data_IF_635931432390
#
_entry.id   IF_635931432390
#
_cell.length_a   1.000
_cell.length_b   1.000
_cell.length_c   1.000
_cell.angle_alpha   90.00
_cell.angle_beta   90.00
_cell.angle_gamma   90.00
#
_symmetry.space_group_name_H-M   'P 1'
#
loop_
_entity.id
_entity.type
_entity.pdbx_description
1 polymer ?
#
# COMPACT_ATOMS: atom_id res chain seq x y z
N UNK A 1 22.41 8.34 3.66
CA UNK A 1 21.34 8.34 4.41
C UNK A 1 20.45 8.80 2.60
N UNK A 2 19.49 7.59 2.55
CA UNK A 2 19.00 7.30 0.89
C UNK A 2 19.84 6.68 0.18
N UNK A 3 20.06 5.14 0.69
CA UNK A 3 20.56 3.66 -0.18
C UNK A 3 19.75 3.10 0.17
N UNK A 4 18.72 2.77 -1.47
CA UNK A 4 17.84 1.71 -1.25
C UNK A 4 18.65 0.75 -2.00
N UNK A 5 19.42 0.32 -2.19
CA UNK A 5 19.86 -0.55 -2.97
C UNK A 5 20.64 -1.63 -2.13
N UNK A 6 21.31 -1.37 -0.99
CA UNK A 6 21.99 -2.39 -0.24
C UNK A 6 21.17 -3.04 0.52
N UNK A 7 20.04 -1.96 1.58
CA UNK A 7 18.74 -3.37 1.40
C UNK A 7 17.94 -4.22 1.24
N UNK A 8 17.68 -3.76 -0.43
CA UNK A 8 17.23 -4.53 -1.45
C UNK A 8 17.92 -5.86 -1.76
N UNK A 9 19.51 -5.56 -1.49
CA UNK A 9 19.85 -6.90 -2.00
C UNK A 9 19.53 -7.60 -1.11
N UNK A 10 19.79 -7.09 0.63
CA UNK A 10 19.83 -8.20 1.58
C UNK A 10 18.19 -8.76 1.79
N UNK A 11 17.32 -7.90 1.13
CA UNK A 11 15.70 -8.50 1.00
C UNK A 11 15.70 -9.82 0.00
N UNK A 12 16.32 -9.32 -1.37
CA UNK A 12 16.44 -10.72 -2.04
C UNK A 12 16.96 -11.52 -1.71
N UNK A 13 18.29 -11.69 -0.96
CA UNK A 13 19.03 -12.95 -0.12
C UNK A 13 17.74 -13.69 0.65
N UNK A 14 17.11 -12.55 1.59
CA UNK A 14 16.45 -13.22 2.79
C UNK A 14 15.04 -14.40 1.56
N UNK A 15 14.75 -13.21 0.64
CA UNK A 15 13.85 -14.02 0.06
C UNK A 15 13.99 -15.29 -0.40
N UNK A 16 15.56 -15.27 -1.32
CA UNK A 16 16.17 -16.88 -1.56
C UNK A 16 16.32 -17.95 -0.87
N UNK A 17 16.10 -17.78 0.44
CA UNK A 17 17.30 -18.33 1.67
C UNK A 17 15.53 -18.52 2.32
N UNK A 18 14.15 -18.15 2.26
CA UNK A 18 12.96 -18.20 2.58
C UNK A 18 12.17 -19.27 1.96
N UNK A 19 12.48 -19.10 0.20
CA UNK A 19 12.23 -20.41 -0.53
C UNK A 19 12.99 -21.39 0.14
N UNK A 20 14.27 -21.46 0.21
CA UNK A 20 15.08 -22.53 0.32
C UNK A 20 14.56 -23.33 1.21
N UNK A 21 14.43 -22.51 2.46
CA UNK A 21 13.57 -23.15 4.25
C UNK A 21 12.22 -23.55 4.13
N UNK A 22 11.61 -23.07 2.93
CA UNK A 22 10.33 -23.55 3.17
C UNK A 22 10.37 -25.14 2.51
N UNK A 23 11.32 -25.57 0.92
CA UNK A 23 11.35 -26.65 0.80
C UNK A 23 11.72 -27.35 1.89
N UNK A 24 12.91 -26.85 2.31
CA UNK A 24 14.01 -27.87 3.77
C UNK A 24 12.77 -28.45 4.79
N UNK A 25 12.24 -27.33 5.22
CA UNK A 25 11.10 -27.74 6.44
C UNK A 25 9.80 -28.21 5.89
N UNK A 26 9.52 -28.09 4.79
CA UNK A 26 7.87 -28.79 4.43
C UNK A 26 7.84 -30.13 3.73
N UNK A 27 8.66 -29.82 2.94
CA UNK A 27 8.91 -31.12 2.30
C UNK A 27 10.36 -31.96 2.83
N UNK A 28 11.18 -31.39 3.24
CA UNK A 28 11.91 -32.48 3.71
C UNK A 28 12.04 -32.99 4.99
N UNK A 29 11.33 -31.82 5.88
CA UNK A 29 10.88 -32.25 7.51
C UNK A 29 9.43 -32.66 7.87
N UNK A 30 8.64 -32.73 6.85
CA UNK A 30 7.19 -32.86 6.52
C UNK A 30 6.34 -31.70 7.47
N UNK A 31 6.74 -30.41 8.09
CA UNK A 31 6.63 -29.71 8.64
C UNK A 31 5.25 -28.98 7.98
N UNK A 32 4.04 -28.85 8.41
CA UNK A 32 3.22 -27.96 7.96
C UNK A 32 3.60 -26.28 7.52
N UNK A 33 1.95 -25.62 8.06
CA UNK A 33 1.94 -24.65 7.92
C UNK A 33 2.89 -24.02 9.44
N UNK A 34 3.22 -24.62 10.13
CA UNK A 34 4.42 -24.45 11.31
C UNK A 34 6.06 -24.15 10.72
N UNK A 35 6.25 -25.06 9.76
CA UNK A 35 7.56 -24.86 8.54
C UNK A 35 7.71 -23.89 8.46
N UNK A 36 6.78 -22.94 7.40
CA UNK A 36 6.29 -21.71 6.60
C UNK A 36 6.18 -20.95 7.42
N UNK A 37 5.89 -21.01 8.97
CA UNK A 37 6.50 -19.72 10.00
C UNK A 37 7.68 -19.93 10.15
N UNK A 38 8.61 -21.20 10.41
CA UNK A 38 9.99 -20.91 10.96
C UNK A 38 11.20 -20.28 9.59
N UNK A 39 10.42 -20.54 8.49
CA UNK A 39 11.30 -20.38 7.13
C UNK A 39 11.17 -18.68 7.41
N UNK A 40 9.97 -18.00 7.79
CA UNK A 40 9.37 -16.64 7.28
C UNK A 40 10.81 -16.21 8.42
N UNK A 41 10.54 -16.26 9.52
CA UNK A 41 11.01 -15.82 10.70
C UNK A 41 12.82 -15.51 10.64
N UNK A 42 13.31 -16.64 10.66
CA UNK A 42 14.30 -17.27 10.33
C UNK A 42 15.28 -16.08 8.70
N UNK A 43 14.65 -16.25 7.93
CA UNK A 43 14.71 -15.19 6.79
C UNK A 43 14.48 -14.04 6.79
N UNK A 44 13.43 -13.33 8.20
CA UNK A 44 13.55 -11.83 8.30
C UNK A 44 14.50 -11.33 9.03
N UNK A 45 15.23 -12.36 9.89
CA UNK A 45 15.99 -12.10 11.43
C UNK A 45 17.20 -11.81 10.74
N UNK A 46 18.05 -12.92 9.35
CA UNK A 46 18.85 -12.68 8.59
C UNK A 46 19.04 -11.38 8.18
N UNK A 47 17.93 -10.74 7.32
CA UNK A 47 18.10 -9.67 6.65
C UNK A 47 17.94 -8.55 7.82
N UNK A 48 17.57 -8.60 8.51
CA UNK A 48 17.81 -7.46 9.91
C UNK A 48 19.03 -7.55 10.89
N UNK A 49 19.92 -8.78 10.79
CA UNK A 49 20.92 -8.94 11.21
C UNK A 49 21.68 -8.39 9.89
N UNK A 50 22.04 -8.48 8.90
CA UNK A 50 22.64 -8.33 7.76
C UNK A 50 22.58 -6.29 7.58
N UNK A 51 21.33 -5.95 7.47
CA UNK A 51 21.68 -4.75 7.66
C UNK A 51 21.84 -3.59 8.73
N UNK A 52 22.01 -4.33 10.59
CA UNK A 52 22.77 -3.87 11.69
C UNK A 52 23.72 -4.04 11.47
N UNK A 53 24.59 -5.10 10.53
CA UNK A 53 26.05 -5.52 10.52
C UNK A 53 26.49 -4.52 9.58
N UNK A 54 25.86 -3.93 8.28
CA UNK A 54 25.79 -3.34 7.20
C UNK A 54 26.07 -1.62 7.73
N UNK A 55 24.86 -1.28 8.65
CA UNK A 55 25.07 0.40 9.09
C UNK A 55 26.20 0.24 10.45
N UNK A 56 26.49 -0.67 10.78
CA UNK A 56 27.30 -0.50 11.94
C UNK A 56 28.96 -0.25 10.99
N UNK A 57 29.31 -1.08 10.09
CA UNK A 57 30.56 -1.21 9.58
C UNK A 57 30.90 -0.34 8.33
N UNK A 58 29.63 0.68 7.81
CA UNK A 58 29.77 2.02 6.73
C UNK A 58 29.10 3.10 7.08
N UNK A 59 28.03 3.04 8.14
CA UNK A 59 27.49 4.02 8.36
C UNK A 59 27.88 5.17 9.56
N UNK A 60 28.74 5.56 9.77
CA UNK A 60 29.15 5.89 11.31
C UNK A 60 28.23 6.50 12.24
N UNK A 61 27.90 7.85 11.23
CA UNK A 61 26.59 8.59 12.10
C UNK A 61 25.27 7.75 12.24
N UNK A 62 25.23 6.77 11.77
CA UNK A 62 24.45 5.33 12.48
C UNK A 62 24.37 4.38 13.42
N UNK A 63 25.59 4.36 13.78
CA UNK A 63 25.95 3.84 15.04
C UNK A 63 25.47 4.11 16.36
N UNK A 64 24.41 2.80 16.72
CA UNK A 64 24.17 3.54 18.32
C UNK A 64 25.17 2.92 19.67
N UNK A 65 25.10 4.19 20.12
CA UNK A 65 25.62 4.24 21.24
C UNK A 65 25.10 3.99 22.79
N UNK A 66 25.80 4.27 23.81
CA UNK A 66 25.00 3.73 24.96
C UNK A 66 24.00 4.50 25.43
N UNK A 67 24.09 6.17 25.03
CA UNK A 67 23.42 7.00 25.15
C UNK A 67 22.18 7.35 24.72
N UNK A 68 22.36 6.94 23.10
CA UNK A 68 21.16 6.31 22.59
C UNK A 68 19.98 5.46 22.77
N UNK A 69 20.52 4.71 24.12
CA UNK A 69 19.09 4.02 24.34
C UNK A 69 18.40 4.72 25.97
N UNK A 70 18.30 5.89 25.83
CA UNK A 70 17.74 6.73 26.93
C UNK A 70 16.36 7.50 26.15
N UNK A 71 15.34 6.77 26.58
CA UNK A 71 14.29 7.70 25.44
C UNK A 71 13.71 8.51 26.52
N UNK A 72 13.99 9.77 26.01
CA UNK A 72 13.19 11.16 26.21
C UNK A 72 11.59 10.68 26.11
N UNK A 73 10.89 11.47 27.45
CA UNK A 73 9.75 11.89 26.83
C UNK A 73 9.20 12.59 25.44
N UNK A 74 9.43 13.72 24.83
CA UNK A 74 9.64 14.40 24.01
C UNK A 74 9.48 13.42 22.97
N UNK A 75 10.26 12.39 22.46
CA UNK A 75 10.87 12.02 21.41
C UNK A 75 9.71 10.53 21.39
N UNK A 76 9.41 10.36 22.52
CA UNK A 76 8.17 9.39 22.86
C UNK A 76 6.87 9.86 22.56
N UNK A 77 6.80 10.94 23.00
CA UNK A 77 5.04 12.07 22.68
C UNK A 77 5.71 11.91 21.09
N UNK A 78 6.71 12.34 20.68
CA UNK A 78 6.45 12.86 18.94
C UNK A 78 6.23 11.56 18.47
N UNK A 79 6.99 10.18 18.57
CA UNK A 79 6.63 8.73 17.78
C UNK A 79 4.98 8.59 17.92
N UNK A 80 4.59 8.93 19.09
CA UNK A 80 3.16 8.11 19.53
C UNK A 80 2.12 9.09 18.63
N UNK A 81 2.52 10.69 18.52
CA UNK A 81 1.49 11.82 17.92
C UNK A 81 1.55 11.30 16.29
N UNK A 82 2.58 10.97 16.07
CA UNK A 82 2.75 10.16 13.87
C UNK A 82 1.97 8.77 14.00
N UNK A 83 2.09 7.47 15.12
CA UNK A 83 2.35 6.88 15.12
C UNK A 83 0.58 6.19 15.06
N UNK A 84 0.70 6.62 16.07
CA UNK A 84 -1.47 6.41 16.66
C UNK A 84 -2.05 6.69 15.36
N UNK A 85 -1.78 8.39 14.88
CA UNK A 85 -2.74 8.00 13.72
C UNK A 85 -2.70 7.24 12.46
N UNK A 86 -1.27 6.32 11.83
CA UNK A 86 -1.43 5.67 11.40
C UNK A 86 -1.73 4.64 11.64
N UNK A 87 -1.56 3.94 12.28
CA UNK A 87 -1.91 2.61 12.78
C UNK A 87 -3.42 2.89 12.88
N UNK A 88 -4.34 3.68 13.51
CA UNK A 88 -5.64 3.95 13.77
C UNK A 88 -6.17 3.43 11.88
N UNK A 89 -5.59 4.33 11.28
CA UNK A 89 -5.95 4.32 9.45
C UNK A 89 -5.28 3.24 9.19
N UNK A 90 -4.77 1.95 9.81
CA UNK A 90 -4.39 0.74 9.25
C UNK A 90 -5.12 -0.12 9.75
N UNK A 91 -6.15 0.14 11.12
CA UNK A 91 -7.30 -0.48 11.64
C UNK A 91 -8.34 0.15 10.67
N UNK A 92 -8.43 1.32 10.28
CA UNK A 92 -9.65 1.49 8.95
C UNK A 92 -9.67 0.70 7.95
N UNK A 93 -8.31 0.62 7.54
CA UNK A 93 -8.28 -0.57 5.84
C UNK A 93 -8.57 -2.06 6.68
N UNK A 94 -8.16 -2.42 7.52
CA UNK A 94 -8.18 -3.87 8.03
C UNK A 94 -9.73 -3.70 8.40
N UNK A 95 -10.88 -3.34 8.67
CA UNK A 95 -12.14 -2.77 9.42
C UNK A 95 -12.92 -2.81 8.13
N UNK A 96 -13.07 -1.97 6.84
CA UNK A 96 -12.97 -2.00 5.64
C UNK A 96 -12.90 -3.38 4.69
N UNK A 97 -11.71 -4.40 4.69
CA UNK A 97 -11.62 -5.33 4.15
C UNK A 97 -12.44 -6.54 4.80
N UNK A 98 -12.86 -6.33 5.89
CA UNK A 98 -13.43 -7.19 7.26
C UNK A 98 -15.03 -6.73 6.31
N UNK A 99 -15.48 -6.06 6.28
CA UNK A 99 -16.89 -5.46 6.20
C UNK A 99 -17.14 -6.02 4.34
N UNK A 100 -16.86 -5.87 3.49
CA UNK A 100 -16.39 -6.56 2.41
C UNK A 100 -16.61 -8.23 2.09
N UNK A 101 -15.00 -8.50 3.33
CA UNK A 101 -15.81 -10.25 2.88
C UNK A 101 -16.59 -10.73 3.66
N UNK A 102 -17.62 -10.23 5.03
CA UNK A 102 -19.15 -10.26 5.45
C UNK A 102 -19.93 -10.11 4.29
N UNK A 103 -19.70 -9.02 3.02
CA UNK A 103 -20.72 -8.97 2.38
C UNK A 103 -20.55 -10.03 1.18
N UNK A 104 -19.18 -10.47 0.69
CA UNK A 104 -19.15 -11.56 -0.37
C UNK A 104 -19.13 -13.24 0.52
N UNK A 105 -19.33 -13.02 2.01
CA UNK A 105 -19.93 -14.14 2.24
C UNK A 105 -21.22 -14.39 2.17
N UNK A 106 -22.35 -13.25 2.05
CA UNK A 106 -23.62 -13.46 1.79
C UNK A 106 -24.03 -13.84 0.60
N UNK A 107 -23.05 -13.54 -0.19
CA UNK A 107 -23.06 -13.21 -1.91
C UNK A 107 -22.99 -14.60 -2.56
N UNK A 108 -22.23 -15.50 -1.18
CA UNK A 108 -22.05 -16.92 -1.81
C UNK A 108 -20.59 -17.19 -1.88
N UNK A 109 -20.06 -18.51 -2.27
CA UNK A 109 -18.37 -18.96 -2.46
C UNK A 109 -17.82 -18.88 -3.78
N UNK A 110 -19.02 -18.81 -4.77
CA UNK A 110 -18.45 -18.03 -6.04
C UNK A 110 -17.79 -16.33 -5.68
N UNK A 111 -18.93 -15.76 -5.31
CA UNK A 111 -18.13 -14.88 -4.84
C UNK A 111 -16.85 -14.29 -4.05
N UNK A 112 -16.72 -15.04 -3.18
CA UNK A 112 -15.82 -15.15 -2.37
C UNK A 112 -14.44 -15.42 -3.29
N UNK A 113 -14.58 -16.86 -3.73
CA UNK A 113 -13.93 -17.34 -4.83
C UNK A 113 -13.00 -16.17 -5.96
N UNK A 114 -14.24 -15.79 -6.78
CA UNK A 114 -13.65 -14.36 -7.39
C UNK A 114 -12.69 -13.53 -6.89
N UNK A 115 -13.43 -12.77 -5.90
CA UNK A 115 -12.51 -11.71 -5.53
C UNK A 115 -11.64 -12.42 -4.28
N UNK A 116 -11.22 -13.59 -4.26
CA UNK A 116 -10.13 -14.04 -3.87
C UNK A 116 -8.59 -14.35 -4.73
N UNK A 117 -9.22 -14.74 -5.59
CA UNK A 117 -8.46 -14.70 -6.94
C UNK A 117 -7.82 -13.69 -7.54
N UNK A 118 -8.91 -12.45 -7.95
CA UNK A 118 -8.38 -10.90 -8.00
C UNK A 118 -7.87 -10.41 -7.07
N UNK A 119 -7.97 -10.31 -5.87
CA UNK A 119 -7.19 -9.70 -5.00
C UNK A 119 -5.23 -9.98 -5.41
N UNK A 120 -5.48 -11.53 -5.22
CA UNK A 120 -3.60 -11.72 -6.11
C UNK A 120 -3.17 -10.94 -6.91
N UNK A 121 -4.21 -10.63 -7.69
CA UNK A 121 -3.14 -10.20 -9.12
C UNK A 121 -3.81 -8.83 -9.21
N UNK A 122 -4.52 -8.35 -8.26
CA UNK A 122 -4.93 -6.93 -7.82
C UNK A 122 -3.31 -6.36 -6.95
N UNK A 123 -3.13 -7.17 -6.13
CA UNK A 123 -1.75 -6.78 -4.88
C UNK A 123 -0.15 -6.71 -5.76
N UNK A 124 -0.41 -7.46 -7.15
CA UNK A 124 0.58 -7.03 -7.66
C UNK A 124 0.67 -5.64 -8.73
N UNK A 125 -0.55 -5.47 -9.10
CA UNK A 125 -0.82 -3.97 -9.54
C UNK A 125 -1.18 -2.53 -8.32
N UNK A 126 -1.56 -2.91 -7.48
CA UNK A 126 -1.28 -1.49 -6.76
C UNK A 126 0.01 -1.64 -5.65
N UNK A 127 1.16 -2.78 -6.04
CA UNK A 127 2.43 -2.45 -5.45
C UNK A 127 3.10 -1.43 -5.94
N UNK A 128 3.50 -1.39 -7.07
CA UNK A 128 4.48 0.26 -7.74
C UNK A 128 3.45 1.11 -7.46
N UNK A 129 2.28 1.56 -7.42
CA UNK A 129 1.35 2.99 -7.10
C UNK A 129 1.61 3.26 -5.82
N UNK A 130 1.73 2.28 -4.51
CA UNK A 130 2.15 2.21 -3.38
C UNK A 130 3.84 3.01 -2.92
N UNK A 131 4.39 2.16 -3.86
CA UNK A 131 6.08 2.41 -3.95
C UNK A 131 6.51 3.80 -4.45
N UNK A 132 5.36 4.77 -5.31
CA UNK A 132 5.63 5.74 -6.06
C UNK A 132 5.14 6.64 -4.64
N UNK A 133 4.00 6.23 -4.07
CA UNK A 133 3.70 6.62 -2.67
C UNK A 133 4.44 7.00 -1.63
N UNK A 134 5.32 5.83 -1.39
CA UNK A 134 6.00 5.63 -0.25
C UNK A 134 7.78 6.30 -0.51
N UNK A 135 7.75 6.51 -1.87
CA UNK A 135 9.30 7.17 -1.95
C UNK A 135 8.87 8.73 -2.07
N UNK A 136 7.64 9.04 -1.97
CA UNK A 136 7.30 10.50 -1.98
C UNK A 136 7.33 10.98 -0.85
N UNK A 137 6.63 9.92 0.00
CA UNK A 137 6.93 10.46 1.73
C UNK A 137 8.47 10.97 2.31
N UNK A 138 9.37 10.42 1.53
CA UNK A 138 10.74 10.46 2.09
C UNK A 138 11.58 11.13 1.47
N UNK A 139 11.17 11.64 -0.10
CA UNK A 139 11.41 12.75 -0.72
C UNK A 139 10.87 13.67 -0.54
N UNK A 140 9.77 14.21 -0.49
CA UNK A 140 8.91 15.36 0.64
C UNK A 140 9.40 15.52 1.99
N UNK A 141 9.89 14.62 2.43
CA UNK A 141 10.15 15.06 4.21
C UNK A 141 11.85 15.70 4.06
N UNK A 142 12.72 14.97 3.38
CA UNK A 142 14.31 15.99 2.73
C UNK A 142 13.74 16.80 2.33
N UNK A 143 13.09 17.27 1.47
CA UNK A 143 13.07 18.46 0.79
C UNK A 143 12.44 19.50 1.15
N UNK A 144 11.50 19.02 2.70
CA UNK A 144 10.64 19.77 3.23
C UNK A 144 11.67 20.41 4.85
N UNK A 145 12.36 18.98 4.99
CA UNK A 145 13.55 19.98 6.35
C UNK A 145 14.71 20.69 5.31
N UNK A 146 14.95 20.71 4.39
CA UNK A 146 15.88 21.52 3.74
C UNK A 146 14.90 23.19 2.96
N UNK A 147 13.93 23.38 3.34
CA UNK A 147 13.16 24.54 2.75
C UNK A 147 13.56 24.37 1.37
N UNK A 148 13.18 23.49 0.54
CA UNK A 148 13.67 23.33 -0.74
C UNK A 148 11.81 22.80 -1.83
N UNK A 149 10.58 24.18 -1.61
CA UNK A 149 9.67 23.58 -1.52
C UNK A 149 9.00 23.55 -3.06
N UNK A 150 9.69 24.15 -3.82
CA UNK A 150 9.61 24.36 -5.47
C UNK A 150 10.14 22.68 -6.18
N UNK A 151 11.30 22.26 -5.26
CA UNK A 151 11.58 20.73 -5.39
C UNK A 151 10.64 19.90 -4.86
N UNK A 152 9.69 19.99 -3.98
CA UNK A 152 8.56 19.43 -3.50
C UNK A 152 7.30 19.06 -4.77
N UNK A 153 6.73 20.29 -5.08
CA UNK A 153 5.79 20.39 -6.29
C UNK A 153 6.34 19.91 -7.76
N UNK A 154 7.48 20.27 -8.13
CA UNK A 154 7.89 19.40 -9.08
C UNK A 154 7.89 18.36 -9.04
N UNK A 155 8.99 17.57 -7.82
CA UNK A 155 8.57 15.81 -7.55
C UNK A 155 7.37 15.13 -7.74
N UNK A 156 6.84 15.88 -6.48
CA UNK A 156 5.04 15.29 -7.29
C UNK A 156 4.10 15.57 -7.94
N UNK A 157 4.42 16.33 -9.41
CA UNK A 157 3.59 16.60 -10.41
C UNK A 157 4.43 15.70 -11.42
N UNK A 158 5.91 15.66 -11.33
CA UNK A 158 6.26 14.31 -12.30
C UNK A 158 6.07 12.89 -11.59
N UNK A 159 5.96 12.25 -10.42
CA UNK A 159 5.95 10.90 -9.70
C UNK A 159 4.12 10.95 -10.05
N UNK A 160 3.07 12.26 -9.90
CA UNK A 160 2.02 11.63 -10.68
C UNK A 160 1.69 11.49 -12.13
N UNK A 161 2.75 12.18 -13.16
CA UNK A 161 2.73 11.75 -14.42
C UNK A 161 3.05 10.11 -14.31
N UNK A 162 3.86 9.87 -13.88
CA UNK A 162 4.25 8.57 -14.18
C UNK A 162 3.66 7.01 -13.45
N UNK A 163 3.11 8.17 -12.27
CA UNK A 163 2.12 6.52 -11.37
C UNK A 163 0.80 6.70 -12.31
N UNK A 164 0.37 7.72 -12.96
CA UNK A 164 -0.93 8.14 -13.42
C UNK A 164 -0.78 7.34 -14.64
N UNK A 165 0.38 7.41 -15.61
CA UNK A 165 0.43 6.33 -16.96
C UNK A 165 0.67 5.20 -16.40
N UNK A 166 1.72 4.78 -15.61
CA UNK A 166 1.22 3.08 -14.75
C UNK A 166 0.21 2.82 -14.34
N UNK A 167 -0.96 3.59 -13.78
CA UNK A 167 -2.11 2.91 -13.46
C UNK A 167 -3.13 2.87 -14.46
N UNK A 168 -3.12 4.19 -15.86
CA UNK A 168 -3.82 3.46 -16.24
C UNK A 168 -3.81 2.12 -17.36
N UNK A 169 -1.93 2.28 -17.62
CA UNK A 169 -1.62 0.89 -18.52
C UNK A 169 -1.98 -0.23 -18.08
N UNK A 170 -1.58 -0.34 -16.50
CA UNK A 170 -2.20 -1.73 -15.75
C UNK A 170 -3.55 -1.62 -15.70
N UNK A 171 -4.33 -0.52 -15.41
CA UNK A 171 -5.34 -0.81 -15.77
C UNK A 171 -6.12 -1.47 -16.77
N UNK A 172 -5.65 -0.55 -17.74
CA UNK A 172 -6.00 -1.15 -19.24
C UNK A 172 -5.73 -2.90 -19.28
N UNK A 173 -4.43 -3.55 -19.18
CA UNK A 173 -4.01 -4.59 -19.43
C UNK A 173 -5.28 -5.39 -18.70
N UNK A 174 -5.49 -4.93 -17.12
CA UNK A 174 -6.70 -6.04 -16.31
C UNK A 174 -7.87 -6.32 -16.80
N UNK A 175 -8.23 -5.23 -17.20
CA UNK A 175 -9.47 -5.35 -17.89
C UNK A 175 -9.59 -5.87 -18.83
N UNK A 176 -8.33 -5.80 -19.96
CA UNK A 176 -8.68 -6.82 -21.17
C UNK A 176 -8.41 -8.51 -21.12
N UNK A 177 -7.37 -8.74 -20.06
CA UNK A 177 -6.74 -10.04 -19.66
C UNK A 177 -6.97 -10.40 -18.54
N UNK A 178 -7.93 -9.85 -17.86
CA UNK A 178 -7.87 -10.11 -16.24
C UNK A 178 -8.75 -11.77 -16.55
N UNK A 179 -9.78 -12.64 -17.38
CA UNK A 179 -10.23 -13.42 -17.57
C UNK A 179 -9.06 -14.82 -17.76
N UNK A 180 -7.84 -14.62 -18.47
CA UNK A 180 -6.79 -15.15 -18.34
C UNK A 180 -5.38 -15.19 -16.91
N UNK A 181 -5.75 -14.33 -16.12
CA UNK A 181 -5.16 -14.68 -15.13
C UNK A 181 -5.95 -15.13 -14.02
N UNK A 182 -7.16 -14.73 -13.99
CA UNK A 182 -8.00 -15.36 -13.10
C UNK A 182 -8.03 -16.96 -13.17
N UNK A 183 -8.24 -17.08 -14.50
CA UNK A 183 -8.22 -18.44 -15.01
C UNK A 183 -6.72 -19.53 -14.61
N UNK A 184 -5.69 -18.69 -14.49
CA UNK A 184 -4.58 -19.64 -14.01
C UNK A 184 -4.67 -19.47 -12.56
N UNK A 185 -5.25 -18.28 -11.63
CA UNK A 185 -5.20 -18.94 -10.43
C UNK A 185 -6.61 -19.98 -9.95
N UNK A 186 -7.70 -19.81 -10.73
CA UNK A 186 -8.53 -20.92 -10.38
C UNK A 186 -8.61 -22.26 -11.19
N UNK A 187 -8.03 -21.98 -12.58
CA UNK A 187 -8.03 -23.24 -13.18
C UNK A 187 -9.20 -23.80 -14.33
N UNK A 188 -9.11 -24.78 -14.84
CA UNK A 188 -10.42 -24.76 -15.92
C UNK A 188 -11.59 -25.36 -15.14
N UNK A 189 -12.59 -24.82 -15.50
CA UNK A 189 -13.81 -25.65 -15.15
C UNK A 189 -14.58 -24.27 -13.95
N UNK A 190 -14.27 -23.43 -13.82
CA UNK A 190 -14.67 -22.36 -12.76
C UNK A 190 -15.30 -21.20 -13.89
N UNK A 191 -15.80 -21.09 -14.59
CA UNK A 191 -16.56 -20.11 -15.62
C UNK A 191 -16.90 -18.73 -14.58
N UNK A 192 -18.27 -19.16 -14.07
CA UNK A 192 -18.09 -18.03 -13.17
C UNK A 192 -17.42 -17.31 -12.47
N UNK A 193 -16.66 -17.96 -11.55
CA UNK A 193 -15.81 -17.22 -10.93
C UNK A 193 -14.76 -16.46 -11.57
N UNK A 194 -14.28 -16.37 -13.59
CA UNK A 194 -13.82 -15.36 -14.22
C UNK A 194 -14.40 -14.55 -14.49
N UNK A 195 -15.85 -14.58 -14.64
CA UNK A 195 -16.71 -13.60 -14.62
C UNK A 195 -16.46 -12.37 -14.04
N UNK A 196 -16.90 -13.33 -12.64
CA UNK A 196 -17.31 -12.10 -11.61
C UNK A 196 -15.70 -11.72 -11.52
N UNK A 197 -14.53 -12.38 -11.43
CA UNK A 197 -13.18 -11.88 -11.15
C UNK A 197 -12.95 -10.64 -12.44
N UNK A 198 -13.37 -10.28 -13.69
CA UNK A 198 -13.27 -9.45 -14.72
C UNK A 198 -14.05 -8.78 -14.24
N UNK A 199 -15.59 -8.76 -13.75
CA UNK A 199 -15.81 -7.61 -13.31
C UNK A 199 -15.60 -6.62 -12.47
N UNK A 200 -14.65 -7.71 -11.10
CA UNK A 200 -14.21 -6.94 -10.41
C UNK A 200 -13.09 -5.72 -11.20
N UNK A 201 -12.20 -6.21 -12.09
CA UNK A 201 -11.19 -5.84 -12.68
C UNK A 201 -11.77 -4.13 -13.52
N UNK A 202 -12.93 -4.67 -14.11
CA UNK A 202 -13.72 -3.35 -14.98
C UNK A 202 -13.97 -2.44 -13.64
N UNK A 203 -14.67 -2.76 -12.51
CA UNK A 203 -14.81 -1.52 -11.66
C UNK A 203 -13.77 -0.82 -10.75
N UNK A 204 -12.55 -2.28 -10.50
CA UNK A 204 -11.43 -1.65 -9.82
C UNK A 204 -10.24 -0.96 -10.97
N UNK A 205 -10.07 -1.63 -11.84
CA UNK A 205 -8.67 -1.54 -12.70
C UNK A 205 -9.02 0.01 -13.45
N UNK A 206 -10.39 -0.11 -13.92
CA UNK A 206 -10.62 1.79 -14.46
C UNK A 206 -10.56 2.34 -13.33
N UNK A 207 -10.53 2.32 -12.07
CA UNK A 207 -10.17 3.49 -11.58
C UNK A 207 -8.97 3.62 -10.16
N UNK A 208 -8.26 2.60 -10.76
CA UNK A 208 -6.45 2.94 -10.50
C UNK A 208 -6.25 4.61 -10.92
N UNK A 209 -6.33 4.83 -11.32
CA UNK A 209 -6.15 6.25 -12.09
C UNK A 209 -6.58 7.22 -10.45
N UNK A 210 -7.90 6.90 -9.91
CA UNK A 210 -7.60 7.41 -8.62
C UNK A 210 -7.05 6.78 -7.34
N UNK A 211 -6.87 5.86 -7.65
CA UNK A 211 -5.87 5.00 -6.29
C UNK A 211 -4.58 5.56 -6.34
N UNK A 212 -3.83 5.49 -7.70
CA UNK A 212 -2.69 6.45 -7.85
C UNK A 212 -2.34 7.53 -7.09
N UNK A 213 -3.20 8.69 -7.41
CA UNK A 213 -3.30 10.02 -6.93
C UNK A 213 -3.39 9.80 -5.91
N UNK A 214 -4.59 8.91 -4.92
CA UNK A 214 -4.58 9.05 -3.04
C UNK A 214 -3.02 8.68 -2.89
N UNK A 215 -2.80 7.67 -2.92
CA UNK A 215 -1.41 7.26 -2.85
C UNK A 215 -0.17 8.72 -2.82
N UNK A 216 -0.36 9.41 -3.64
CA UNK A 216 0.83 10.38 -4.00
C UNK A 216 0.34 11.08 -2.99
N UNK A 217 -0.93 11.85 -3.20
CA UNK A 217 -1.07 13.13 -2.32
C UNK A 217 -1.02 12.62 -0.52
N UNK A 218 -1.43 11.30 -0.33
CA UNK A 218 -2.04 10.69 0.99
C UNK A 218 0.13 10.76 1.78
N UNK A 219 0.94 9.86 1.01
CA UNK A 219 2.33 9.82 1.55
C UNK A 219 2.93 11.11 1.18
N UNK A 220 2.18 12.48 0.43
CA UNK A 220 3.05 13.64 0.40
C UNK A 220 2.93 14.79 1.77
N UNK A 221 1.46 14.36 1.99
CA UNK A 221 0.85 14.98 3.33
C UNK A 221 1.62 14.60 4.44
N UNK A 222 1.74 13.12 4.65
CA UNK A 222 2.45 12.66 5.22
C UNK A 222 3.87 13.18 5.62
N UNK A 223 4.57 13.35 4.49
CA UNK A 223 6.11 13.48 4.26
C UNK A 223 6.08 14.90 5.18
N UNK A 224 5.65 15.88 5.13
CA UNK A 224 5.71 16.94 5.43
C UNK A 224 4.92 17.17 7.34
N UNK A 225 4.63 15.66 7.69
CA UNK A 225 3.99 15.79 9.18
C UNK A 225 3.04 16.07 9.37
N UNK A 226 2.20 16.23 8.29
CA UNK A 226 0.35 15.87 8.33
C UNK A 226 0.12 15.14 8.41
N UNK A 227 -0.22 14.68 9.62
CA UNK A 227 -0.93 13.30 10.27
C UNK A 227 -2.85 13.65 10.52
N UNK A 228 -3.58 14.58 10.51
CA UNK A 228 -4.81 14.53 10.75
C UNK A 228 -5.37 14.56 9.19
N UNK A 229 -5.08 15.43 8.37
CA UNK A 229 -5.69 15.14 7.03
C UNK A 229 -6.01 13.64 6.72
N UNK A 230 -4.73 12.97 6.57
CA UNK A 230 -4.79 11.52 6.25
C UNK A 230 -5.48 10.52 7.49
N UNK A 231 -5.57 11.02 8.79
CA UNK A 231 -6.66 10.37 9.31
C UNK A 231 -8.41 10.86 8.90
N UNK A 232 -8.98 12.16 8.66
CA UNK A 232 -10.32 12.27 7.95
C UNK A 232 -10.20 12.11 6.71
N UNK A 233 -9.10 11.42 5.90
CA UNK A 233 -9.27 10.66 4.54
C UNK A 233 -9.68 9.18 4.68
N UNK A 234 -9.12 8.99 6.08
CA UNK A 234 -9.45 7.23 6.22
C UNK A 234 -10.89 6.81 6.57
N UNK A 235 -11.34 8.04 7.68
CA UNK A 235 -12.44 7.77 8.21
C UNK A 235 -13.69 8.00 7.13
N UNK A 236 -13.46 8.86 5.76
CA UNK A 236 -14.14 8.89 4.81
C UNK A 236 -14.30 7.99 3.89
N UNK A 237 -12.93 7.37 3.50
CA UNK A 237 -12.85 5.90 2.95
C UNK A 237 -13.78 4.73 3.40
N UNK A 238 -13.19 4.53 5.30
CA UNK A 238 -14.30 3.79 5.73
C UNK A 238 -15.69 3.70 5.51
N UNK A 239 -16.16 5.22 5.44
CA UNK A 239 -17.47 5.28 5.48
C UNK A 239 -18.22 4.91 4.04
N UNK A 240 -17.37 5.01 3.13
CA UNK A 240 -17.87 4.91 1.38
C UNK A 240 -17.76 3.62 1.18
N UNK A 241 -16.63 3.12 1.93
CA UNK A 241 -16.38 1.48 1.63
C UNK A 241 -17.61 0.81 2.48
N UNK A 242 -18.15 1.01 3.52
CA UNK A 242 -19.56 0.63 4.19
C UNK A 242 -20.53 0.79 3.44
N UNK A 243 -21.01 1.89 3.10
CA UNK A 243 -21.82 2.49 2.36
C UNK A 243 -22.01 1.68 1.13
N UNK A 244 -21.10 1.45 -0.05
CA UNK A 244 -20.79 0.58 -0.81
C UNK A 244 -21.32 -0.74 -0.53
N UNK A 245 -20.51 -1.30 0.21
CA UNK A 245 -20.74 -2.95 0.83
C UNK A 245 -22.18 -3.15 1.34
N UNK A 246 -22.83 -2.47 2.02
CA UNK A 246 -24.32 -2.46 2.31
C UNK A 246 -25.36 -2.16 1.42
N UNK A 247 -25.30 -0.90 1.00
CA UNK A 247 -26.37 -0.49 0.28
C UNK A 247 -25.84 -0.79 -1.49
N UNK A 248 -25.06 -0.74 -2.04
CA UNK A 248 -24.65 -1.27 -3.29
C UNK A 248 -24.82 -2.89 -3.34
N UNK A 249 -23.86 -3.48 -2.52
CA UNK A 249 -23.89 -5.13 -2.94
C UNK A 249 -25.33 -5.51 -2.49
N UNK A 250 -26.03 -4.89 -1.94
CA UNK A 250 -28.17 -5.42 -1.89
C UNK A 250 -29.17 -4.49 -3.34
N UNK A 251 -28.31 -3.60 -3.89
CA UNK A 251 -29.21 -3.54 -5.15
C UNK A 251 -28.19 -3.62 -6.45
N UNK A 252 -27.13 -4.32 -6.47
CA UNK A 252 -26.29 -4.64 -7.53
C UNK A 252 -25.64 -5.68 -7.38
N UNK A 253 -25.81 -6.20 -6.32
CA UNK A 253 -24.81 -7.69 -6.30
C UNK A 253 -23.27 -7.86 -5.97
N UNK A 254 -22.84 -8.55 -6.72
CA UNK A 254 -21.33 -8.71 -6.43
C UNK A 254 -20.76 -7.34 -7.35
N UNK A 255 -21.30 -6.53 -8.09
CA UNK A 255 -20.49 -5.57 -8.60
C UNK A 255 -20.81 -4.57 -7.78
N UNK A 256 -21.86 -4.49 -7.21
CA UNK A 256 -22.02 -3.15 -6.12
C UNK A 256 -20.71 -3.25 -4.81
N UNK A 257 -20.81 -4.79 -4.57
CA UNK A 257 -19.51 -5.18 -3.70
C UNK A 257 -18.68 -4.60 -4.06
N UNK A 258 -18.02 -4.65 -5.10
CA UNK A 258 -16.44 -4.13 -5.81
C UNK A 258 -16.26 -3.13 -5.96
N UNK A 259 -17.98 -2.12 -6.23
CA UNK A 259 -17.51 -1.03 -6.26
C UNK A 259 -17.43 -0.22 -4.62
N UNK A 260 -17.09 -1.08 -3.91
CA UNK A 260 -17.03 -0.64 -2.38
C UNK A 260 -14.96 0.35 -2.40
N UNK A 261 -14.30 -0.15 -3.05
CA UNK A 261 -12.85 0.21 -3.65
C UNK A 261 -12.95 1.17 -3.90
N UNK A 262 -13.38 1.80 -5.10
CA UNK A 262 -13.50 3.01 -5.94
C UNK A 262 -14.03 4.04 -5.17
N UNK A 263 -15.27 3.89 -4.46
CA UNK A 263 -16.11 4.65 -3.46
C UNK A 263 -15.08 5.20 -2.42
N UNK A 264 -14.44 4.34 -1.81
CA UNK A 264 -13.29 4.58 -0.82
C UNK A 264 -12.37 5.11 -0.91
N UNK A 265 -11.47 5.18 -2.15
CA UNK A 265 -10.56 5.84 -2.89
C UNK A 265 -11.12 7.26 -3.45
N UNK A 266 -12.28 7.41 -4.33
CA UNK A 266 -13.09 8.74 -4.23
C UNK A 266 -13.13 9.23 -2.57
N UNK A 267 -13.71 8.75 -1.74
CA UNK A 267 -13.92 9.35 -0.71
C UNK A 267 -12.88 9.68 0.37
N UNK A 268 -11.53 9.19 0.18
CA UNK A 268 -10.46 9.78 0.65
C UNK A 268 -9.80 10.29 -0.06
N UNK A 269 -9.47 10.66 -1.26
CA UNK A 269 -9.16 11.36 -2.31
C UNK A 269 -9.06 12.89 -2.13
N UNK A 270 -10.79 13.17 -1.73
CA UNK A 270 -11.20 14.41 -1.83
C UNK A 270 -10.53 15.56 -0.63
N UNK A 271 -10.71 15.12 0.41
CA UNK A 271 -9.84 15.82 1.65
C UNK A 271 -8.08 16.05 1.47
N UNK A 272 -8.15 14.67 0.71
CA UNK A 272 -6.53 14.74 0.68
C UNK A 272 -5.85 15.86 -0.73
N UNK A 273 -6.65 15.83 -1.60
CA UNK A 273 -6.43 16.72 -2.85
C UNK A 273 -6.79 18.21 -2.16
N UNK A 274 -7.95 18.24 -1.70
CA UNK A 274 -7.78 19.87 -0.67
C UNK A 274 -6.60 20.14 0.12
N UNK A 275 -6.36 19.57 0.77
CA UNK A 275 -5.21 19.57 2.19
C UNK A 275 -4.25 19.84 1.31
N UNK A 276 -3.79 18.97 0.45
CA UNK A 276 -3.00 19.26 -0.94
C UNK A 276 -2.64 20.38 -1.20
N UNK A 277 -3.40 21.04 -1.74
CA UNK A 277 -3.64 22.39 -2.15
C UNK A 277 -3.49 23.85 -1.71
N UNK A 278 -4.66 23.37 -0.69
CA UNK A 278 -4.34 24.64 0.61
C UNK A 278 -2.67 24.42 1.17
N UNK A 279 -2.25 23.05 1.31
CA UNK A 279 -0.80 23.02 2.11
C UNK A 279 -0.16 24.06 0.75
N UNK A 280 0.20 23.35 -0.65
CA UNK A 280 0.80 24.20 -1.47
C UNK A 280 0.71 25.57 -1.59
N UNK A 281 -0.64 25.93 -1.79
CA UNK A 281 -0.54 27.63 -1.57
C UNK A 281 -0.17 28.59 -0.70
N UNK A 282 0.72 27.84 0.23
CA UNK A 282 0.96 28.82 1.35
C UNK A 282 2.61 28.65 1.55
N UNK A 283 3.18 28.38 0.43
CA UNK A 283 4.58 28.11 -0.01
C UNK A 283 4.24 28.93 -1.87
N UNK A 284 4.54 30.61 -1.81
CA UNK A 284 4.58 30.62 -2.94
C UNK A 284 5.41 29.96 -3.57
N UNK A 285 5.64 30.24 -5.14
CA UNK A 285 6.68 29.78 -6.22
C UNK A 285 7.62 30.89 -5.92
N UNK A 286 9.10 30.22 -5.63
CA UNK A 286 10.52 31.01 -5.83
C UNK A 286 10.08 31.80 -7.50
N UNK A 287 10.01 32.66 -7.62
CA UNK A 287 10.09 33.25 -8.80
C UNK A 287 11.56 32.97 -9.68
N UNK A 288 11.77 31.95 -10.44
CA UNK A 288 12.76 31.60 -11.21
C UNK A 288 12.88 32.49 -12.08
N UNK A 289 14.33 33.56 -11.79
CA UNK A 289 14.46 34.66 -12.47
C UNK A 289 14.97 33.95 -13.40
#
# INVERSE_FOLDING_TARGET
IGDAKTPLYFLVIACIMNIILDVVFIAGFGMGVEGAGYATVLSQIFSALACILYIWKKIPILRLNSKDFVAESSDVREHVRISFPMAFQSSIIAIGAIIIQITLNQLGATAVAAYTAAQKIDQVAILPMMSFGVTMATFVAQNYGAKKYDRIWRGVRDCIKLSLTFAISVGIILNLFSPIFIRAFVGVGHEEVVELGAIYFITNGTMYSLLSLLFIYRYTLQGVGKTFTPTVAGIMELCMRAFAAVVLSNLYGYTGATMANPLAWLGSLIPLMIAYYLFKNKFPKEQVS
#
